data_IF_544689396390
#
_entry.id   IF_544689396390
#
_cell.length_a   1.000
_cell.length_b   1.000
_cell.length_c   1.000
_cell.angle_alpha   90.00
_cell.angle_beta   90.00
_cell.angle_gamma   90.00
#
_symmetry.space_group_name_H-M   'P 1'
#
loop_
_entity.id
_entity.type
_entity.pdbx_description
1 polymer ?
#
# COMPACT_ATOMS: atom_id res chain seq x y z
N UNK A 1 12.73 -2.58 1.54
CA UNK A 1 13.41 -3.59 0.61
C UNK A 1 12.46 -3.46 -0.34
N UNK A 2 12.84 -2.73 -1.35
CA UNK A 2 11.93 -2.62 -2.92
C UNK A 2 11.23 -3.65 -3.21
N UNK A 3 10.39 -4.35 -3.64
CA UNK A 3 9.58 -5.38 -4.34
C UNK A 3 10.57 -5.02 -5.67
N UNK A 4 11.44 -5.99 -5.53
CA UNK A 4 11.95 -6.47 -6.64
C UNK A 4 11.25 -7.24 -7.44
N UNK A 5 10.08 -6.77 -8.23
CA UNK A 5 9.54 -7.28 -9.49
C UNK A 5 10.67 -8.06 -10.55
N UNK A 6 10.46 -9.82 -10.57
CA UNK A 6 11.80 -9.83 -10.89
C UNK A 6 11.69 -9.35 -12.68
N UNK A 7 12.47 -9.29 -13.22
CA UNK A 7 12.99 -8.68 -14.27
C UNK A 7 12.28 -9.53 -15.87
N UNK A 8 10.79 -9.35 -15.93
CA UNK A 8 10.63 -9.57 -17.37
C UNK A 8 9.78 -8.16 -17.63
N UNK A 9 10.52 -6.98 -18.41
CA UNK A 9 10.21 -5.93 -18.79
C UNK A 9 8.21 -5.60 -19.18
N UNK A 10 7.64 -5.83 -18.41
CA UNK A 10 6.44 -5.61 -18.71
C UNK A 10 6.06 -4.52 -19.50
N UNK A 11 6.60 -4.31 -20.66
CA UNK A 11 6.32 -3.31 -21.25
C UNK A 11 4.34 -2.99 -21.53
N UNK A 12 4.64 -2.07 -20.50
CA UNK A 12 2.64 -1.71 -20.59
C UNK A 12 2.95 -0.69 -21.45
N UNK A 13 1.23 -0.16 -21.65
CA UNK A 13 1.25 1.43 -22.46
C UNK A 13 1.34 2.24 -21.79
N UNK A 14 1.47 3.24 -22.08
CA UNK A 14 1.02 4.88 -20.96
C UNK A 14 -0.34 4.63 -19.89
N UNK A 15 -1.07 4.38 -20.98
CA UNK A 15 -2.39 4.50 -21.04
C UNK A 15 -2.72 3.24 -19.52
N UNK A 16 -2.20 2.20 -20.13
CA UNK A 16 -1.99 1.16 -19.11
C UNK A 16 -1.85 1.31 -17.71
N UNK A 17 -0.76 2.46 -18.01
CA UNK A 17 0.09 3.09 -16.52
C UNK A 17 -1.07 3.88 -15.96
N UNK A 18 -1.37 4.65 -16.27
CA UNK A 18 -2.69 6.56 -16.41
C UNK A 18 -3.49 5.35 -15.55
N UNK A 19 -4.09 4.30 -15.92
CA UNK A 19 -5.39 3.60 -15.42
C UNK A 19 -5.78 4.01 -14.04
N UNK A 20 -4.50 2.51 -13.44
CA UNK A 20 -4.38 2.57 -11.93
C UNK A 20 -4.17 3.87 -11.03
N UNK A 21 -3.60 5.27 -12.07
CA UNK A 21 -3.09 6.17 -11.16
C UNK A 21 -4.52 7.52 -10.78
N UNK A 22 -5.17 7.14 -12.21
CA UNK A 22 -6.65 7.93 -12.37
C UNK A 22 -7.78 7.48 -11.00
N UNK A 23 -7.93 8.59 -10.02
CA UNK A 23 -8.59 9.08 -9.27
C UNK A 23 -9.66 8.61 -9.15
N UNK A 24 -10.73 8.14 -8.32
CA UNK A 24 -12.01 7.90 -8.81
C UNK A 24 -12.74 8.06 -7.25
N UNK A 25 -13.72 7.80 -6.95
CA UNK A 25 -14.12 7.71 -5.42
C UNK A 25 -13.96 6.31 -4.83
N UNK A 26 -13.58 5.07 -5.76
CA UNK A 26 -13.10 4.09 -5.37
C UNK A 26 -11.37 3.14 -5.31
N UNK A 27 -10.67 4.63 -6.02
CA UNK A 27 -9.27 4.50 -6.12
C UNK A 27 -8.56 5.57 -6.31
N UNK A 28 -7.23 6.11 -5.66
CA UNK A 28 -6.75 6.99 -5.66
C UNK A 28 -4.99 6.67 -5.38
N UNK A 29 -4.41 7.30 -5.65
CA UNK A 29 -2.50 7.63 -5.71
C UNK A 29 -2.36 8.89 -5.11
N UNK A 30 -1.43 8.55 -4.21
CA UNK A 30 -1.28 10.09 -3.38
C UNK A 30 0.71 10.15 -2.95
N UNK A 31 0.93 10.68 -3.32
CA UNK A 31 2.88 10.55 -3.58
C UNK A 31 3.02 12.09 -2.94
N UNK A 32 4.55 11.94 -2.29
CA UNK A 32 5.36 13.10 -1.98
C UNK A 32 6.25 13.71 -2.84
N UNK A 33 6.52 14.85 -3.31
CA UNK A 33 7.04 15.01 -4.78
C UNK A 33 7.88 16.02 -3.80
N UNK A 34 9.53 15.87 -3.74
CA UNK A 34 10.67 16.68 -3.92
C UNK A 34 10.92 17.42 -4.84
N UNK A 35 10.77 18.93 -4.85
CA UNK A 35 10.16 19.54 -6.12
C UNK A 35 9.61 18.95 -7.42
N UNK A 36 10.15 19.15 -8.62
CA UNK A 36 9.45 18.01 -9.17
C UNK A 36 9.33 16.27 -9.26
N UNK A 37 10.11 15.99 -8.32
CA UNK A 37 10.75 14.30 -8.19
C UNK A 37 9.41 13.62 -7.09
N UNK A 38 9.04 12.53 -7.56
CA UNK A 38 8.64 11.95 -6.84
C UNK A 38 9.38 10.77 -6.26
N UNK A 39 9.14 11.27 -4.87
CA UNK A 39 10.37 10.34 -4.04
C UNK A 39 9.64 9.24 -3.01
N UNK A 40 7.92 9.58 -2.58
CA UNK A 40 7.41 8.27 -2.38
C UNK A 40 6.18 8.56 -2.92
N UNK A 41 5.82 7.08 -2.92
CA UNK A 41 4.25 6.65 -3.45
C UNK A 41 2.97 5.56 -2.64
N UNK A 42 1.91 5.98 -2.63
CA UNK A 42 0.99 4.33 -2.55
C UNK A 42 -0.50 5.30 -3.00
N UNK A 43 -0.65 3.83 -2.84
CA UNK A 43 -2.80 3.96 -3.39
C UNK A 43 -3.73 3.35 -2.48
N UNK A 44 -4.62 3.84 -2.97
CA UNK A 44 -5.39 3.17 -2.01
C UNK A 44 -6.54 2.47 -2.99
N UNK A 45 -7.24 1.31 -2.97
CA UNK A 45 -8.22 0.67 -3.58
C UNK A 45 -9.47 -0.08 -2.81
N UNK A 46 -10.36 0.21 -2.87
CA UNK A 46 -11.85 -0.14 -2.48
C UNK A 46 -12.08 -1.50 -3.20
N UNK A 47 -12.45 -2.09 -2.48
CA UNK A 47 -13.34 -3.39 -2.87
C UNK A 47 -14.31 -3.36 -3.51
N UNK A 48 -14.49 -3.85 -4.67
CA UNK A 48 -15.91 -3.72 -5.28
C UNK A 48 -17.16 -4.66 -5.35
N UNK A 49 -16.69 -5.74 -4.34
CA UNK A 49 -18.07 -6.20 -4.08
C UNK A 49 -19.09 -5.41 -3.09
N UNK A 50 -20.23 -5.86 -3.47
CA UNK A 50 -21.52 -4.76 -2.16
C UNK A 50 -21.16 -5.98 -0.92
N UNK A 51 -20.90 -6.80 -0.60
CA UNK A 51 -20.64 -7.61 0.65
C UNK A 51 -19.13 -7.06 1.25
N UNK A 52 -18.10 -6.58 0.32
CA UNK A 52 -16.82 -6.22 0.07
C UNK A 52 -16.53 -4.86 0.41
N UNK A 53 -17.24 -3.60 -0.18
CA UNK A 53 -17.00 -2.49 0.02
C UNK A 53 -16.65 -1.54 1.06
N UNK A 54 -16.59 -2.56 2.54
CA UNK A 54 -16.35 -1.65 3.20
C UNK A 54 -14.83 -1.85 3.71
N UNK A 55 -14.36 -2.28 2.88
CA UNK A 55 -12.76 -2.46 2.75
C UNK A 55 -12.33 -2.02 1.80
N UNK A 56 -10.59 -1.58 1.94
CA UNK A 56 -9.90 -1.58 0.87
C UNK A 56 -8.65 -1.47 1.24
N UNK A 57 -7.67 -1.42 -0.03
CA UNK A 57 -6.49 -2.08 0.23
C UNK A 57 -5.41 -1.17 0.31
N UNK A 58 -4.26 -0.85 0.72
CA UNK A 58 -3.01 0.09 0.83
C UNK A 58 -2.17 -0.95 -0.08
N UNK A 59 -1.83 -0.17 -1.74
CA UNK A 59 -1.04 -1.11 -2.46
C UNK A 59 0.09 -0.06 -3.07
N UNK A 60 0.85 -0.58 -3.47
CA UNK A 60 1.58 0.39 -4.46
C UNK A 60 2.64 1.14 -3.67
N UNK A 61 2.97 0.90 -2.93
CA UNK A 61 3.77 2.06 -2.16
C UNK A 61 5.32 1.55 -1.94
N UNK A 62 6.01 3.08 -2.62
CA UNK A 62 7.13 2.51 -2.59
C UNK A 62 8.14 4.11 -2.18
N UNK A 63 8.91 4.29 -1.52
CA UNK A 63 9.72 5.51 -1.44
C UNK A 63 11.57 5.15 -1.93
N UNK A 64 11.90 6.19 -2.32
CA UNK A 64 13.31 6.54 -2.98
C UNK A 64 14.56 6.25 -1.39
N UNK A 65 15.25 5.32 -1.44
CA UNK A 65 15.77 4.89 -0.44
C UNK A 65 16.76 6.20 0.51
N UNK A 66 16.88 7.04 -0.51
CA UNK A 66 17.38 7.96 -0.05
C UNK A 66 16.53 8.88 1.11
N UNK A 67 15.48 8.55 0.88
CA UNK A 67 14.36 9.59 2.02
C UNK A 67 13.85 8.89 3.14
N UNK A 68 15.19 7.05 3.17
CA UNK A 68 15.15 6.15 4.58
C UNK A 68 15.16 7.38 6.02
N UNK A 69 14.34 7.56 7.01
CA UNK A 69 14.38 7.87 7.96
C UNK A 69 13.86 9.26 8.35
N UNK A 70 13.72 9.99 6.56
CA UNK A 70 13.51 11.34 6.75
C UNK A 70 11.84 11.76 7.27
N UNK A 71 10.78 10.37 7.58
CA UNK A 71 9.35 11.32 7.70
C UNK A 71 8.42 10.83 6.85
N UNK A 72 8.83 11.35 5.35
CA UNK A 72 8.16 11.21 4.33
C UNK A 72 7.32 9.99 3.67
N UNK A 73 7.19 8.67 3.84
CA UNK A 73 6.76 7.30 3.98
C UNK A 73 5.64 7.56 5.37
N UNK A 74 5.73 7.47 6.74
CA UNK A 74 5.27 8.26 7.52
C UNK A 74 3.83 9.48 6.82
N UNK A 75 4.10 10.64 6.49
CA UNK A 75 3.17 11.42 6.02
C UNK A 75 2.46 11.50 4.36
N UNK A 76 3.16 10.45 3.85
CA UNK A 76 2.17 9.70 2.52
C UNK A 76 1.22 9.07 2.93
N UNK A 77 1.19 7.85 3.97
CA UNK A 77 0.31 7.02 4.69
C UNK A 77 -0.34 7.65 5.33
N UNK A 78 -0.02 8.52 6.56
CA UNK A 78 -0.92 9.58 6.99
C UNK A 78 -2.18 9.89 5.92
N UNK A 79 -1.73 10.81 5.43
CA UNK A 79 -2.10 11.65 4.27
C UNK A 79 -3.51 10.57 3.42
N UNK A 80 -2.74 9.45 3.44
CA UNK A 80 -3.86 8.21 3.09
C UNK A 80 -4.73 7.55 3.51
N UNK A 81 -4.26 7.26 5.33
CA UNK A 81 -5.21 7.24 6.12
C UNK A 81 -6.31 8.08 6.09
N UNK A 82 -6.33 8.94 6.34
CA UNK A 82 -7.24 10.51 6.26
C UNK A 82 -8.00 10.57 5.44
N UNK A 83 -7.87 10.49 4.02
CA UNK A 83 -7.93 11.01 2.86
C UNK A 83 -9.29 9.29 3.45
N UNK A 84 -9.00 8.24 3.22
CA UNK A 84 -9.98 7.20 3.50
C UNK A 84 -10.88 7.00 4.24
N UNK A 85 -10.37 7.88 5.57
CA UNK A 85 -11.16 8.20 6.81
C UNK A 85 -12.54 8.84 6.44
N UNK A 86 -12.38 9.68 5.67
CA UNK A 86 -13.13 10.79 4.56
C UNK A 86 -14.37 10.30 3.66
N UNK A 87 -14.07 8.84 3.75
CA UNK A 87 -15.20 8.24 2.30
C UNK A 87 -15.77 7.40 2.94
N UNK A 88 -16.92 7.27 2.22
CA UNK A 88 -18.08 6.96 3.10
C UNK A 88 -18.08 5.03 2.75
N UNK A 89 -18.32 4.55 3.78
CA UNK A 89 -18.35 3.48 4.02
C UNK A 89 -17.35 2.34 3.72
N UNK A 90 -16.24 3.06 3.73
CA UNK A 90 -14.88 2.36 4.37
C UNK A 90 -14.40 2.40 5.46
N UNK A 91 -14.53 1.28 6.11
CA UNK A 91 -14.06 1.06 7.70
C UNK A 91 -12.56 0.31 7.85
N UNK A 92 -12.49 -0.79 6.99
CA UNK A 92 -11.19 -1.25 6.81
C UNK A 92 -10.11 -0.97 6.30
N UNK A 93 -8.76 -1.06 6.38
CA UNK A 93 -7.72 -0.95 5.15
C UNK A 93 -6.97 -2.33 5.60
N UNK A 94 -6.66 -2.85 4.43
CA UNK A 94 -5.75 -3.79 4.51
C UNK A 94 -4.15 -3.58 4.07
N UNK A 95 -3.43 -4.16 4.22
CA UNK A 95 -2.05 -4.45 3.18
C UNK A 95 -1.60 -5.66 3.31
N UNK A 96 -0.16 -5.98 2.31
CA UNK A 96 0.45 -7.22 2.77
C UNK A 96 1.98 -6.76 2.80
N UNK A 97 2.53 -7.50 3.22
CA UNK A 97 3.95 -7.28 3.29
C UNK A 97 5.04 -8.64 3.65
N UNK A 98 5.50 -8.65 2.90
CA UNK A 98 6.75 -9.91 2.87
C UNK A 98 6.83 -9.67 4.27
N UNK A 99 6.90 -11.20 5.28
CA UNK A 99 7.47 -11.67 6.11
C UNK A 99 8.95 -10.77 6.70
N UNK A 100 9.84 -11.51 5.74
CA UNK A 100 11.11 -10.90 5.59
C UNK A 100 11.76 -9.50 6.04
N UNK A 101 10.20 -8.51 4.95
CA UNK A 101 10.31 -6.68 5.33
C UNK A 101 9.85 -6.52 6.58
N UNK A 102 10.75 -7.01 7.77
CA UNK A 102 10.41 -7.06 9.45
C UNK A 102 10.31 -5.16 9.19
N UNK A 103 10.95 -4.20 8.73
CA UNK A 103 11.19 -2.38 8.79
C UNK A 103 9.49 -2.32 8.40
N UNK A 104 9.47 -2.61 7.10
CA UNK A 104 7.94 -2.74 7.08
C UNK A 104 6.69 -2.92 8.36
N UNK A 105 6.89 -4.13 8.06
CA UNK A 105 5.94 -4.54 9.12
C UNK A 105 5.70 -3.81 9.89
N UNK A 106 6.62 -3.22 10.93
CA UNK A 106 6.95 -2.29 11.76
C UNK A 106 6.43 -1.02 11.96
N UNK A 107 6.75 -0.62 10.61
CA UNK A 107 6.17 0.76 10.14
C UNK A 107 4.56 0.79 10.18
N UNK A 108 3.93 -0.14 9.49
CA UNK A 108 2.59 -0.43 9.66
C UNK A 108 1.81 -0.28 10.82
N UNK A 109 2.65 -1.45 11.34
CA UNK A 109 2.42 -1.67 13.05
C UNK A 109 2.41 -0.23 13.63
N UNK A 110 2.81 0.59 13.65
CA UNK A 110 3.17 1.98 13.84
C UNK A 110 1.92 3.07 13.24
N UNK A 111 0.61 2.51 12.83
CA UNK A 111 -0.39 3.04 12.37
C UNK A 111 -1.40 2.27 12.90
N UNK A 112 -1.09 1.01 13.92
CA UNK A 112 -1.62 0.60 14.25
C UNK A 112 -2.83 -0.64 13.31
N UNK A 113 -1.81 -0.70 12.58
CA UNK A 113 -2.10 -1.90 11.75
C UNK A 113 -1.75 -3.42 12.38
N UNK A 114 -2.70 -4.59 12.24
CA UNK A 114 -2.30 -5.39 12.49
C UNK A 114 -1.98 -7.18 12.08
N UNK A 115 -1.28 -7.32 12.00
CA UNK A 115 -1.12 -8.80 11.52
C UNK A 115 -2.36 -9.69 11.92
N UNK A 116 -3.43 -9.92 10.76
CA UNK A 116 -4.57 -10.90 11.20
C UNK A 116 -4.37 -12.56 10.62
N UNK A 117 -3.30 -12.73 9.79
CA UNK A 117 -2.88 -13.58 8.95
C UNK A 117 -1.20 -13.48 7.95
N UNK A 118 -1.20 -15.08 7.83
CA UNK A 118 0.14 -15.07 7.06
C UNK A 118 0.00 -15.67 6.16
N UNK A 119 0.21 -15.14 4.74
CA UNK A 119 -0.39 -16.30 3.44
C UNK A 119 1.33 -16.84 3.11
N UNK A 120 1.76 -17.90 3.19
CA UNK A 120 2.63 -18.74 2.89
C UNK A 120 2.59 -19.23 0.99
N UNK A 121 4.19 -18.30 0.54
CA UNK A 121 4.32 -19.00 -0.65
C UNK A 121 3.47 -17.68 -1.82
N UNK A 122 3.11 -16.55 -1.05
CA UNK A 122 2.16 -15.21 -1.54
C UNK A 122 3.06 -14.89 -2.35
N UNK A 123 3.92 -14.66 -2.69
CA UNK A 123 4.90 -14.60 -3.98
C UNK A 123 5.94 -15.68 -4.62
N UNK A 124 6.68 -15.56 -5.87
CA UNK A 124 7.50 -16.36 -6.36
C UNK A 124 8.23 -15.24 -7.01
N UNK A 125 9.81 -14.79 -6.91
CA UNK A 125 10.27 -14.26 -7.94
C UNK A 125 11.18 -14.56 -8.76
N UNK A 126 10.78 -16.40 -9.13
CA UNK A 126 11.11 -17.32 -10.15
C UNK A 126 12.65 -18.03 -9.55
N UNK A 127 13.43 -17.86 -8.52
CA UNK A 127 13.59 -18.88 -7.54
C UNK A 127 13.56 -19.38 -6.53
N UNK A 128 12.92 -18.13 -5.42
CA UNK A 128 12.14 -18.82 -4.30
C UNK A 128 10.96 -17.89 -3.76
N UNK A 129 10.05 -18.52 -2.87
CA UNK A 129 8.89 -18.28 -2.51
C UNK A 129 8.87 -17.28 -1.22
N UNK A 130 8.33 -16.82 -1.39
CA UNK A 130 7.68 -15.72 -0.24
C UNK A 130 6.45 -15.72 0.61
N UNK A 131 6.91 -15.50 1.90
CA UNK A 131 5.30 -15.53 2.58
C UNK A 131 5.08 -13.89 3.06
N UNK A 132 3.75 -13.53 2.99
CA UNK A 132 3.53 -12.27 3.22
C UNK A 132 2.32 -12.30 4.92
N UNK A 133 2.84 -11.19 5.24
CA UNK A 133 1.90 -10.79 6.63
C UNK A 133 0.62 -9.69 5.86
N UNK A 134 -0.76 -10.36 6.11
CA UNK A 134 -1.53 -9.96 5.94
C UNK A 134 -1.65 -8.89 7.13
N UNK A 135 -2.19 -7.46 7.46
CA UNK A 135 -2.00 -6.67 7.97
C UNK A 135 -3.66 -5.64 7.57
N UNK A 136 -4.09 -5.71 8.85
CA UNK A 136 -5.58 -4.88 8.32
C UNK A 136 -5.22 -3.63 9.60
N UNK A 137 -5.93 -2.33 9.67
CA UNK A 137 -6.40 -1.27 9.92
C UNK A 137 -7.96 -1.24 10.35
N UNK A 138 -8.18 -1.38 11.17
CA UNK A 138 -9.80 -1.12 11.71
C UNK A 138 -9.85 0.82 12.27
N UNK A 139 -10.34 1.17 11.04
CA UNK A 139 -10.54 2.45 11.22
C UNK A 139 -11.62 3.04 12.46
N UNK A 140 -12.70 2.37 12.58
CA UNK A 140 -13.58 2.30 13.96
C UNK A 140 -13.08 2.75 15.02
N UNK A 141 -11.95 1.47 15.33
CA UNK A 141 -11.45 1.69 16.42
C UNK A 141 -10.35 2.26 17.20
N UNK A 142 -9.88 3.86 16.23
CA UNK A 142 -9.32 4.76 16.60
C UNK A 142 -10.36 5.73 17.48
N UNK A 143 -10.56 5.66 18.67
CA UNK A 143 -11.33 6.51 19.62
C UNK A 143 -10.74 7.33 20.02
#
# INVERSE_FOLDING_TARGET
>A
MSLAFNSKILIATLADFEQPIDASDTQFTVGRFDEAALVCTAAFIQSQGAKSKHKGSLVAMYCKSDYRGTGIAKEVVRHLIDRVKGMDGVKVINLSVVTENIRAAAFFESFDFKVYGTEPKAMFDGDRYYDEHLMTLDLKASG
#
